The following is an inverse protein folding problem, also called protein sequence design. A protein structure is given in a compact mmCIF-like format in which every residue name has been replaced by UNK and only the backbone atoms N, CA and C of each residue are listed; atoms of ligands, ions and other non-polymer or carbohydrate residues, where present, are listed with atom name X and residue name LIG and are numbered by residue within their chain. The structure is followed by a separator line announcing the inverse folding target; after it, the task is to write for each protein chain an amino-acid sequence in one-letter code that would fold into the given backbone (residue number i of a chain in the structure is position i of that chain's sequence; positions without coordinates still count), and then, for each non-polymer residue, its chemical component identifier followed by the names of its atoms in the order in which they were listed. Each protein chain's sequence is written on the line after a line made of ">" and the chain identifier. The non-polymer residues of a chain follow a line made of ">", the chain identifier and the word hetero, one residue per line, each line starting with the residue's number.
data_IF_284829368488
#
_entry.id   IF_284829368488
#
_cell.length_a   1.000
_cell.length_b   1.000
_cell.length_c   1.000
_cell.angle_alpha   90.00
_cell.angle_beta   90.00
_cell.angle_gamma   90.00
#
_symmetry.space_group_name_H-M   'P 1'
#
loop_
_entity.id
_entity.type
_entity.pdbx_description
1 polymer ?
#
# COMPACT_ATOMS: atom_id res chain seq x y z
N UNK A 1 1.83 -5.17 -32.17
CA UNK A 1 3.02 -5.09 -31.41
C UNK A 1 3.45 -3.41 -30.78
N UNK A 2 3.27 -2.16 -31.36
CA UNK A 2 3.15 -1.12 -31.02
C UNK A 2 2.23 -0.73 -29.78
N UNK A 3 1.22 -1.15 -29.92
CA UNK A 3 0.28 -1.27 -28.79
C UNK A 3 0.19 -1.79 -27.58
N UNK A 4 1.11 -2.68 -27.59
CA UNK A 4 1.40 -4.23 -26.53
C UNK A 4 2.65 -3.96 -26.15
N UNK A 5 3.46 -3.00 -26.65
CA UNK A 5 4.51 -2.72 -25.63
C UNK A 5 4.55 -1.44 -24.91
N UNK A 6 3.40 -0.57 -25.61
CA UNK A 6 3.56 0.69 -24.89
C UNK A 6 2.47 0.38 -23.35
N UNK A 7 1.36 -0.87 -23.71
CA UNK A 7 0.63 -0.83 -22.74
C UNK A 7 1.70 -1.54 -21.07
N UNK A 8 2.50 -2.85 -21.76
CA UNK A 8 3.50 -3.18 -20.48
C UNK A 8 4.51 -2.24 -19.96
N UNK A 9 4.81 -1.02 -21.16
CA UNK A 9 5.83 -0.45 -20.36
C UNK A 9 4.21 0.58 -19.19
N UNK A 10 3.57 1.15 -19.72
CA UNK A 10 2.84 1.35 -18.92
C UNK A 10 2.32 0.94 -16.73
N UNK A 11 2.14 -0.57 -17.14
CA UNK A 11 2.05 -0.98 -16.31
C UNK A 11 3.56 -1.80 -15.99
N UNK A 12 4.05 -1.09 -15.96
CA UNK A 12 5.81 -1.46 -15.31
C UNK A 12 6.37 -0.23 -15.18
N UNK A 13 5.56 0.90 -15.04
CA UNK A 13 5.69 2.49 -14.70
C UNK A 13 5.91 2.75 -13.08
N UNK A 14 6.88 2.24 -12.30
CA UNK A 14 6.95 2.36 -10.85
C UNK A 14 6.24 3.74 -10.32
N UNK A 15 5.16 3.31 -9.26
CA UNK A 15 4.26 4.65 -8.96
C UNK A 15 5.35 5.51 -8.30
N UNK A 16 5.94 6.42 -8.63
CA UNK A 16 6.88 7.21 -7.24
C UNK A 16 5.98 8.30 -6.72
N UNK A 17 5.26 7.40 -6.05
CA UNK A 17 5.16 7.92 -4.47
C UNK A 17 5.97 8.17 -3.28
N UNK A 18 6.26 10.16 -4.02
CA UNK A 18 7.43 10.46 -3.13
C UNK A 18 6.61 10.46 -1.66
N UNK A 19 6.23 10.20 -0.72
CA UNK A 19 6.17 9.80 0.68
C UNK A 19 6.77 10.12 1.60
N UNK A 20 6.90 10.35 2.96
CA UNK A 20 7.68 10.55 3.92
C UNK A 20 8.17 9.17 4.31
N UNK A 21 8.12 8.17 3.77
CA UNK A 21 8.39 6.64 4.04
C UNK A 21 9.80 6.53 3.43
N UNK A 22 10.32 7.20 2.74
CA UNK A 22 12.01 7.56 2.42
C UNK A 22 11.62 6.86 0.87
N UNK A 23 12.69 6.66 0.29
CA UNK A 23 13.24 6.87 -1.16
C UNK A 23 12.10 5.27 -2.09
N UNK A 24 11.81 4.31 -1.66
CA UNK A 24 11.18 3.54 -1.61
C UNK A 24 9.52 3.23 -1.72
N UNK A 25 9.35 4.63 -0.95
CA UNK A 25 8.04 5.08 -0.87
C UNK A 25 6.91 4.04 0.81
N UNK A 26 5.42 4.11 0.63
CA UNK A 26 5.06 2.98 1.51
C UNK A 26 4.99 1.62 1.10
N UNK A 27 3.99 0.73 1.77
CA UNK A 27 3.85 -1.02 1.23
C UNK A 27 4.58 -1.90 1.85
N UNK A 28 4.47 -2.85 1.82
CA UNK A 28 5.64 -4.22 2.52
C UNK A 28 6.40 -4.03 2.44
N UNK A 29 6.79 -3.44 1.67
CA UNK A 29 8.55 -3.60 0.85
C UNK A 29 9.29 -2.69 1.95
N UNK A 30 8.68 -1.83 2.10
CA UNK A 30 9.25 -0.52 3.35
C UNK A 30 8.38 -1.23 4.63
N UNK A 31 7.14 -0.87 4.93
CA UNK A 31 6.91 -1.41 6.20
C UNK A 31 7.06 -2.53 7.35
N UNK A 32 7.48 -3.56 6.05
CA UNK A 32 7.81 -4.98 6.71
C UNK A 32 9.07 -5.71 6.46
N UNK A 33 9.80 -5.53 5.33
CA UNK A 33 10.36 -6.58 4.69
C UNK A 33 11.81 -5.74 5.22
N UNK A 34 11.64 -4.55 5.02
CA UNK A 34 13.16 -3.55 4.95
C UNK A 34 12.67 -2.29 5.56
N UNK A 35 12.09 -2.55 6.85
CA UNK A 35 11.76 -1.28 8.08
C UNK A 35 12.96 0.08 7.94
N UNK A 36 14.24 -0.75 8.36
CA UNK A 36 15.28 0.14 8.55
C UNK A 36 15.85 0.22 7.21
N UNK A 37 15.35 -0.06 6.27
CA UNK A 37 16.43 0.08 4.67
C UNK A 37 17.34 1.46 4.86
N UNK A 38 18.92 1.03 4.85
CA UNK A 38 19.58 2.26 4.81
C UNK A 38 20.83 2.39 3.48
N UNK A 39 20.67 1.64 2.59
CA UNK A 39 21.32 1.12 2.04
C UNK A 39 20.43 0.77 0.41
N UNK A 40 20.85 1.40 -1.27
CA UNK A 40 20.11 1.87 -1.89
C UNK A 40 19.57 0.53 -2.60
N UNK A 41 20.46 -0.67 -2.21
CA UNK A 41 19.93 -2.43 -2.74
C UNK A 41 18.83 -2.51 -2.21
N UNK A 42 18.79 -1.96 -0.66
CA UNK A 42 17.11 -2.52 0.24
C UNK A 42 16.18 -1.23 -0.23
N UNK A 43 16.59 -0.50 -0.43
CA UNK A 43 15.35 0.55 -0.89
C UNK A 43 14.93 -0.23 -2.62
N UNK A 44 15.56 -0.53 -3.23
CA UNK A 44 15.51 -1.24 -4.50
C UNK A 44 15.03 -2.31 -4.41
N UNK A 45 14.97 -2.96 -3.66
CA UNK A 45 14.33 -4.23 -3.32
C UNK A 45 13.32 -4.13 -2.33
N UNK A 46 12.83 -3.51 -1.31
CA UNK A 46 11.95 -2.70 -0.95
C UNK A 46 10.52 -2.30 -2.18
N UNK A 47 10.95 -1.22 -2.65
CA UNK A 47 10.44 -0.37 -3.91
C UNK A 47 9.84 -1.58 -4.71
N UNK A 48 11.10 -2.67 -5.39
CA UNK A 48 10.21 -3.50 -6.27
C UNK A 48 8.95 -5.10 -5.39
N UNK A 49 9.55 -5.05 -4.13
CA UNK A 49 8.45 -5.39 -3.47
C UNK A 49 6.74 -4.90 -3.39
N UNK A 50 7.08 -3.79 -2.98
CA UNK A 50 6.28 -2.47 -2.85
C UNK A 50 5.08 -2.79 -4.45
N UNK A 51 5.92 -2.62 -5.83
CA UNK A 51 5.20 -2.86 -7.06
C UNK A 51 4.96 -3.60 -7.37
N UNK A 52 5.64 -4.92 -7.52
CA UNK A 52 5.32 -6.57 -7.83
C UNK A 52 4.36 -6.88 -7.48
N UNK A 53 3.64 -6.47 -5.82
CA UNK A 53 2.70 -7.48 -5.70
C UNK A 53 1.51 -6.32 -5.16
N UNK A 54 1.70 -4.77 -6.15
CA UNK A 54 0.46 -4.28 -5.76
C UNK A 54 0.30 -3.43 -4.85
N UNK A 55 0.99 -4.04 -3.38
CA UNK A 55 0.68 -4.13 -2.06
C UNK A 55 0.59 -2.34 -1.79
N UNK A 56 1.75 -1.73 -2.51
CA UNK A 56 1.59 0.02 -1.61
C UNK A 56 0.42 0.92 -2.67
N UNK A 57 -0.25 0.26 -3.77
CA UNK A 57 -1.91 0.60 -4.47
C UNK A 57 -2.30 0.30 -3.17
N UNK A 58 -2.69 -1.04 -3.05
CA UNK A 58 -3.83 -1.40 -1.97
C UNK A 58 -3.37 -0.56 -0.37
N UNK A 59 -1.96 -0.60 -0.22
CA UNK A 59 -2.09 0.46 1.22
C UNK A 59 -2.70 1.54 0.90
N UNK A 60 -2.55 2.51 -0.07
CA UNK A 60 -2.41 3.61 -0.37
C UNK A 60 -3.91 3.54 -0.40
N UNK A 61 -5.22 2.65 -0.64
CA UNK A 61 -6.44 2.86 -1.03
C UNK A 61 -7.03 2.56 0.33
N UNK A 62 -6.28 1.30 1.18
CA UNK A 62 -7.00 0.82 2.42
C UNK A 62 -6.52 1.78 3.70
N UNK A 63 -5.09 2.47 3.36
CA UNK A 63 -4.42 3.19 4.54
C UNK A 63 -4.41 2.43 5.27
N UNK A 64 -3.37 1.30 4.98
CA UNK A 64 -2.54 0.28 5.47
C UNK A 64 -0.81 0.58 5.07
N UNK A 65 0.01 -0.16 6.09
CA UNK A 65 1.31 -0.80 5.68
C UNK A 65 2.21 0.77 5.68
N UNK A 66 1.89 1.63 6.13
CA UNK A 66 2.51 3.12 6.56
C UNK A 66 2.20 4.35 5.10
N UNK A 67 0.87 3.21 4.59
CA UNK A 67 -0.06 4.41 3.60
C UNK A 67 -0.70 5.35 3.63
N UNK A 68 -1.02 5.91 5.38
CA UNK A 68 -2.18 6.34 6.24
C UNK A 68 -1.98 8.01 5.57
N UNK A 69 -1.38 8.37 5.25
CA UNK A 69 -1.12 9.68 4.40
C UNK A 69 -1.87 9.68 3.44
N UNK A 70 -1.97 8.50 2.58
CA UNK A 70 -2.27 8.99 1.19
C UNK A 70 -4.10 8.99 1.32
N UNK A 71 -4.95 9.04 2.35
CA UNK A 71 -6.01 9.18 3.13
C UNK A 71 -6.82 8.36 1.91
N UNK A 72 -6.78 7.00 1.89
CA UNK A 72 -7.49 6.31 0.96
C UNK A 72 -9.00 6.55 1.01
N UNK A 73 -9.88 6.06 -0.29
CA UNK A 73 -11.44 5.21 0.44
C UNK A 73 -11.62 4.68 1.64
N UNK A 74 -10.80 3.90 1.74
CA UNK A 74 -11.50 2.24 2.30
C UNK A 74 -10.94 2.62 3.84
N UNK A 75 -9.94 3.67 4.22
CA UNK A 75 -9.80 4.38 5.50
C UNK A 75 -11.04 4.58 5.95
N UNK A 76 -12.07 5.54 5.71
CA UNK A 76 -13.13 6.13 6.42
C UNK A 76 -14.28 4.95 6.59
N UNK A 77 -14.10 3.70 5.92
CA UNK A 77 -14.47 2.26 6.02
C UNK A 77 -14.32 1.76 7.40
N UNK A 78 -12.54 1.33 7.51
CA UNK A 78 -11.90 1.06 9.03
C UNK A 78 -12.31 1.82 10.15
N UNK A 79 -12.04 3.21 9.89
CA UNK A 79 -12.86 4.21 10.97
C UNK A 79 -14.20 3.86 11.45
N UNK A 80 -15.14 3.29 10.39
CA UNK A 80 -16.35 3.30 10.62
C UNK A 80 -16.78 1.89 11.25
N UNK A 81 -15.97 0.96 11.14
CA UNK A 81 -15.89 -0.90 11.64
C UNK A 81 -15.71 -0.34 13.12
N UNK A 82 -14.16 0.16 13.52
CA UNK A 82 -13.58 0.36 14.40
C UNK A 82 -14.44 1.35 15.47
N UNK A 83 -15.16 2.23 14.90
CA UNK A 83 -16.06 2.95 16.20
C UNK A 83 -17.27 2.44 16.01
N UNK A 84 -17.94 1.34 15.58
CA UNK A 84 -18.83 0.45 15.62
C UNK A 84 -19.05 -0.91 15.77
N UNK A 85 -17.87 -0.87 16.56
CA UNK A 85 -17.37 -2.52 16.69
C UNK A 85 -18.37 -3.33 17.70
N UNK A 86 -18.54 -2.70 18.70
CA UNK A 86 -19.68 -3.27 19.48
C UNK A 86 -20.51 -4.44 19.29
N UNK A 87 -21.16 -2.50 18.30
CA UNK A 87 -23.03 -3.03 17.70
C UNK A 87 -22.12 -4.53 16.48
N UNK A 88 -21.27 -4.07 15.38
CA UNK A 88 -20.97 -5.27 14.96
C UNK A 88 -20.74 -6.55 14.94
N UNK A 89 -20.06 -6.42 16.65
CA UNK A 89 -20.16 -8.41 17.18
C UNK A 89 -21.26 -8.84 17.55
N UNK A 90 -21.80 -7.68 18.47
CA UNK A 90 -22.82 -8.08 18.22
C UNK A 90 -24.24 -8.65 17.67
N UNK A 91 -23.74 -7.93 15.66
CA UNK A 91 -25.13 -8.39 15.17
C UNK A 91 -24.75 -9.53 14.57
N UNK A 92 -22.80 -9.66 14.39
CA UNK A 92 -22.42 -10.75 14.18
C UNK A 92 -22.62 -12.44 14.89
N UNK A 93 -22.71 -11.91 16.21
CA UNK A 93 -23.04 -13.13 17.42
C UNK A 93 -24.17 -13.56 17.08
N UNK A 94 -25.52 -12.79 16.32
CA UNK A 94 -26.87 -13.03 16.40
C UNK A 94 -27.25 -14.10 15.30
N UNK A 95 -26.37 -13.89 14.27
CA UNK A 95 -26.74 -15.28 13.23
C UNK A 95 -26.73 -14.30 11.59
#
# INVERSE_FOLDING_TARGET
>A
MKKVIAVAVLAAAPSFAMAANGPAGCGLGTAVVFPDANEWYEHVLAATTNGTSGNQTFGMTSGTLGCEDANGPLKAAAAFINDNMDQLAADSARG
#
